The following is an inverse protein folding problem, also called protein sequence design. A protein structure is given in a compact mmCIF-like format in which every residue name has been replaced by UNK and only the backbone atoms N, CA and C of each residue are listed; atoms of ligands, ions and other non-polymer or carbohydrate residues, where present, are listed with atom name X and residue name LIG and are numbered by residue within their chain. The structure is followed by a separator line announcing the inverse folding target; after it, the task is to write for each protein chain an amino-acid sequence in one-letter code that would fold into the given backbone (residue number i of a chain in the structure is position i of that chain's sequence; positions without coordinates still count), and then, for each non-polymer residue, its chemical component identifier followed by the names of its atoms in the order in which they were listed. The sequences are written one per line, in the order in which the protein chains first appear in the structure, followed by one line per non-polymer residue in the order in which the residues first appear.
data_IF_867449294864
#
_entry.id   IF_867449294864
#
_cell.length_a   1.000
_cell.length_b   1.000
_cell.length_c   1.000
_cell.angle_alpha   90.00
_cell.angle_beta   90.00
_cell.angle_gamma   90.00
#
_symmetry.space_group_name_H-M   'P 1'
#
loop_
_entity.id
_entity.type
_entity.pdbx_description
1 polymer ?
#
# COMPACT_ATOMS: atom_id res chain seq x y z
N UNK A 1 1.42 12.58 -4.11
CA UNK A 1 1.87 13.75 -3.50
C UNK A 1 3.32 14.65 -4.72
N UNK A 2 2.89 15.51 -4.47
CA UNK A 2 4.17 16.28 -5.90
C UNK A 2 4.63 16.82 -5.16
N UNK A 3 5.98 17.66 -5.46
CA UNK A 3 6.55 18.57 -5.33
C UNK A 3 5.73 20.31 -6.12
N UNK A 4 5.62 21.23 -5.35
CA UNK A 4 4.66 22.33 -6.21
C UNK A 4 5.41 23.05 -6.91
N UNK A 5 7.09 23.04 -6.84
CA UNK A 5 7.98 24.19 -7.39
C UNK A 5 8.52 22.90 -9.33
N UNK A 6 8.58 21.58 -8.68
CA UNK A 6 8.86 21.03 -9.64
C UNK A 6 8.29 20.09 -10.46
N UNK A 7 6.75 19.94 -10.00
CA UNK A 7 5.50 19.09 -10.70
C UNK A 7 6.07 17.40 -9.65
N UNK A 8 7.59 17.12 -9.93
CA UNK A 8 7.43 16.29 -9.63
C UNK A 8 7.09 14.86 -8.36
N UNK A 9 7.00 13.97 -8.52
CA UNK A 9 6.21 13.10 -7.39
C UNK A 9 7.50 13.15 -6.06
N UNK A 10 6.84 13.43 -4.91
CA UNK A 10 7.28 13.41 -4.16
C UNK A 10 7.60 11.63 -3.68
N UNK A 11 9.15 11.27 -3.38
CA UNK A 11 9.55 10.04 -3.00
C UNK A 11 9.96 10.13 -1.55
N UNK A 12 9.07 9.31 -0.56
CA UNK A 12 9.61 9.61 0.71
C UNK A 12 9.96 8.70 1.41
N UNK A 13 11.08 8.28 2.67
CA UNK A 13 11.60 7.52 2.79
C UNK A 13 11.22 7.09 4.66
N UNK A 14 10.66 6.17 5.11
CA UNK A 14 10.50 5.62 6.50
C UNK A 14 11.08 4.61 6.78
N UNK A 15 11.46 4.17 8.12
CA UNK A 15 12.97 3.13 8.95
C UNK A 15 10.90 2.90 9.76
N UNK A 16 11.52 1.46 9.62
CA UNK A 16 10.42 0.82 11.18
C UNK A 16 11.13 -0.73 11.03
N UNK A 17 10.52 -1.42 11.44
CA UNK A 17 10.73 -2.68 12.24
C UNK A 17 9.51 -3.64 11.46
N UNK A 18 10.43 -4.69 10.62
CA UNK A 18 9.98 -6.11 9.81
C UNK A 18 9.17 -6.48 10.86
N UNK A 19 8.04 -7.26 10.39
CA UNK A 19 6.98 -7.95 11.07
C UNK A 19 7.57 -9.17 10.08
N UNK A 20 6.70 -9.38 9.09
CA UNK A 20 6.37 -10.23 8.48
C UNK A 20 6.21 -9.72 7.11
N UNK A 21 6.64 -10.43 5.66
CA UNK A 21 6.23 -10.50 4.72
C UNK A 21 5.55 -11.86 3.77
N UNK A 22 4.80 -11.58 3.19
CA UNK A 22 4.98 -12.77 1.67
C UNK A 22 5.93 -13.01 1.01
N UNK A 23 6.03 -14.55 0.79
CA UNK A 23 7.12 -14.99 -0.29
C UNK A 23 7.54 -13.58 -1.20
N UNK A 24 9.11 -12.76 -1.43
CA UNK A 24 9.52 -11.71 -2.23
C UNK A 24 9.25 -11.66 -3.65
N UNK A 25 9.36 -12.72 -3.87
CA UNK A 25 9.49 -12.93 -5.80
C UNK A 25 7.82 -13.64 -6.15
N UNK A 26 6.92 -14.21 -5.48
CA UNK A 26 5.93 -14.73 -5.78
C UNK A 26 4.54 -13.96 -5.06
N UNK A 27 4.18 -13.25 -3.70
CA UNK A 27 3.55 -13.08 -3.29
C UNK A 27 2.54 -14.06 -2.49
N UNK A 28 1.31 -13.69 -2.63
CA UNK A 28 0.68 -14.80 -2.54
C UNK A 28 -0.15 -15.72 -4.01
N UNK A 29 1.20 -15.63 -4.71
CA UNK A 29 0.30 -16.47 -5.97
C UNK A 29 1.10 -17.79 -6.14
N UNK A 30 0.11 -18.80 -6.02
CA UNK A 30 0.60 -20.19 -5.90
C UNK A 30 0.03 -21.11 -7.20
N UNK A 31 0.79 -21.47 -8.21
CA UNK A 31 0.52 -21.98 -9.08
C UNK A 31 -0.68 -23.36 -8.30
N UNK A 32 -1.39 -23.38 -9.26
CA UNK A 32 -2.72 -25.02 -8.85
C UNK A 32 -1.54 -26.29 -8.69
N UNK A 33 -0.90 -26.61 -7.53
CA UNK A 33 -0.93 -28.04 -7.54
C UNK A 33 0.32 -27.70 -6.62
N UNK A 34 0.94 -26.68 -6.48
CA UNK A 34 2.46 -25.90 -5.70
C UNK A 34 2.14 -25.98 -4.49
N UNK A 35 2.91 -26.46 -3.70
CA UNK A 35 2.69 -25.95 -2.10
C UNK A 35 3.16 -24.67 -1.84
N UNK A 36 2.16 -23.79 -0.91
CA UNK A 36 2.23 -22.23 -0.95
C UNK A 36 3.78 -22.08 -0.04
N UNK A 37 3.99 -20.87 0.08
CA UNK A 37 5.41 -20.63 0.81
C UNK A 37 5.45 -20.27 2.07
N UNK A 38 6.00 -20.73 2.84
CA UNK A 38 5.77 -20.23 4.63
C UNK A 38 5.06 -18.68 4.99
N UNK A 39 4.21 -18.63 6.09
CA UNK A 39 3.38 -17.27 5.99
C UNK A 39 2.23 -16.67 5.05
N UNK A 40 2.25 -18.01 4.63
CA UNK A 40 0.92 -17.26 3.42
C UNK A 40 -0.41 -17.85 3.87
N UNK A 41 -1.26 -16.94 4.42
CA UNK A 41 -2.74 -18.07 4.64
C UNK A 41 -3.54 -18.77 3.92
N UNK A 42 -3.90 -19.91 4.07
CA UNK A 42 -4.82 -19.67 2.62
C UNK A 42 -5.88 -19.36 1.94
N UNK A 43 -6.26 -18.37 3.35
CA UNK A 43 -7.76 -17.94 2.39
C UNK A 43 -6.93 -16.70 1.74
N UNK A 44 -5.78 -16.34 1.67
CA UNK A 44 -4.89 -15.35 0.95
C UNK A 44 -4.55 -15.79 -0.33
N UNK A 45 -4.17 -17.39 -0.47
CA UNK A 45 -3.67 -17.90 -1.94
C UNK A 45 -4.64 -17.33 -3.19
N UNK A 46 -3.80 -16.95 -4.13
CA UNK A 46 -4.33 -16.30 -5.11
C UNK A 46 -3.33 -18.04 -6.89
N UNK A 47 -4.25 -18.73 -7.31
CA UNK A 47 -4.01 -19.58 -8.36
C UNK A 47 -4.27 -18.88 -9.54
N UNK A 48 -4.96 -17.71 -9.83
CA UNK A 48 -4.74 -17.16 -11.09
C UNK A 48 -4.32 -15.40 -10.77
N UNK A 49 -3.60 -15.30 -12.07
CA UNK A 49 -3.13 -13.92 -12.06
C UNK A 49 -4.16 -12.75 -12.08
N UNK A 50 -3.99 -11.57 -11.18
CA UNK A 50 -5.54 -10.88 -10.82
C UNK A 50 -5.08 -9.72 -10.00
N UNK A 51 -5.78 -8.50 -10.06
CA UNK A 51 -5.39 -7.82 -8.76
C UNK A 51 -5.52 -8.11 -7.46
N UNK A 52 -6.13 -9.15 -6.98
CA UNK A 52 -5.78 -9.74 -5.80
C UNK A 52 -4.88 -10.54 -5.43
N UNK A 53 -3.56 -11.17 -6.33
CA UNK A 53 -2.07 -11.02 -6.60
C UNK A 53 -1.38 -9.88 -5.51
N UNK A 54 -1.02 -10.17 -4.58
CA UNK A 54 -0.03 -8.97 -3.87
C UNK A 54 0.85 -9.48 -3.05
N UNK A 55 2.04 -8.73 -3.06
CA UNK A 55 3.36 -8.92 -2.23
C UNK A 55 3.00 -7.97 -0.90
N UNK A 56 2.53 -8.63 0.11
CA UNK A 56 2.19 -8.35 1.41
C UNK A 56 3.19 -7.98 2.69
N UNK A 57 4.05 -6.75 3.05
CA UNK A 57 4.97 -6.37 3.62
C UNK A 57 3.94 -5.65 5.21
N UNK A 58 4.60 -6.28 6.48
CA UNK A 58 4.15 -6.06 7.71
C UNK A 58 5.16 -5.67 8.44
N UNK A 59 5.10 -4.06 8.90
CA UNK A 59 5.96 -3.38 9.87
C UNK A 59 5.24 -3.73 11.13
N UNK A 60 6.04 -3.61 11.82
CA UNK A 60 5.36 -4.22 13.37
C UNK A 60 5.20 -2.45 13.94
N UNK A 61 4.43 -2.08 14.64
CA UNK A 61 3.94 -0.68 15.02
C UNK A 61 3.64 -0.67 16.37
N UNK A 62 3.95 -2.10 16.90
CA UNK A 62 3.14 -2.26 18.76
C UNK A 62 4.30 -0.99 19.26
N UNK A 63 5.76 -0.51 18.85
CA UNK A 63 6.32 0.04 19.46
C UNK A 63 6.63 1.80 19.04
N UNK A 64 6.66 1.53 17.59
CA UNK A 64 7.28 2.75 16.51
C UNK A 64 5.66 3.17 16.37
N UNK A 65 5.41 3.79 16.39
CA UNK A 65 3.81 4.45 15.97
C UNK A 65 3.82 5.65 14.99
N UNK A 66 4.98 5.48 14.69
CA UNK A 66 5.25 7.11 13.73
C UNK A 66 4.95 7.22 12.57
N UNK A 67 4.43 5.70 11.92
CA UNK A 67 3.80 5.67 10.43
C UNK A 67 2.46 6.36 10.40
N UNK A 68 1.55 5.70 11.78
CA UNK A 68 0.37 6.18 11.88
C UNK A 68 0.41 7.92 11.72
N UNK A 69 1.04 8.31 12.36
CA UNK A 69 1.44 9.99 12.64
C UNK A 69 1.32 10.81 11.55
N UNK A 70 2.33 9.56 10.70
CA UNK A 70 3.21 10.53 9.46
C UNK A 70 1.60 10.46 8.53
N UNK A 71 1.33 9.12 8.05
CA UNK A 71 -0.03 9.20 7.21
C UNK A 71 -0.92 10.41 7.84
N UNK A 72 -1.48 10.53 8.68
CA UNK A 72 -2.72 11.09 9.58
C UNK A 72 -2.02 12.34 8.62
N UNK A 73 -0.72 13.30 9.09
CA UNK A 73 -0.71 14.70 8.18
C UNK A 73 -0.22 14.45 7.21
N UNK A 74 -0.54 13.70 6.35
CA UNK A 74 -0.81 13.63 4.62
C UNK A 74 -2.36 13.26 4.82
N UNK A 75 -2.61 12.92 5.52
CA UNK A 75 -4.43 12.97 5.44
C UNK A 75 -4.65 13.97 5.94
N UNK A 76 -4.59 14.72 6.95
CA UNK A 76 -4.92 15.73 7.42
C UNK A 76 -4.62 17.08 6.11
N UNK A 77 -3.48 16.55 5.61
CA UNK A 77 -3.47 18.05 4.12
C UNK A 77 -4.01 18.25 3.42
N UNK A 78 -3.92 16.61 2.49
CA UNK A 78 -4.99 15.96 1.56
C UNK A 78 -6.32 16.29 1.59
N UNK A 79 -6.70 16.35 2.90
CA UNK A 79 -8.10 16.97 3.30
C UNK A 79 -8.50 18.06 2.91
N UNK A 80 -7.82 19.30 3.08
CA UNK A 80 -7.25 20.69 2.97
C UNK A 80 -6.94 21.11 1.49
N UNK A 81 -6.81 20.04 0.45
CA UNK A 81 -6.70 20.59 -0.71
C UNK A 81 -7.92 20.60 -1.44
N UNK A 82 -8.14 21.44 -2.26
CA UNK A 82 -9.78 22.05 -3.08
C UNK A 82 -9.86 21.14 -4.08
N UNK A 83 -10.68 20.39 -4.48
CA UNK A 83 -11.50 19.42 -4.82
C UNK A 83 -11.23 17.70 -4.26
N UNK A 84 -10.22 17.80 -3.36
CA UNK A 84 -10.50 16.18 -2.71
C UNK A 84 -11.26 15.92 -2.33
N UNK A 85 -11.63 14.38 -2.37
CA UNK A 85 -13.25 13.69 -1.96
C UNK A 85 -14.52 14.80 -2.09
N UNK A 86 -14.32 15.41 -3.45
CA UNK A 86 -15.79 16.14 -3.44
C UNK A 86 -16.83 15.60 -3.22
N UNK A 87 -17.14 14.12 -3.20
CA UNK A 87 -18.68 13.22 -2.42
C UNK A 87 -18.61 12.83 -1.14
N UNK A 88 -17.43 13.76 -0.49
CA UNK A 88 -17.60 13.39 1.14
C UNK A 88 -17.82 12.14 1.50
N UNK A 89 -16.73 11.81 0.88
CA UNK A 89 -16.77 9.79 1.06
C UNK A 89 -15.99 9.57 2.85
N UNK A 90 -16.41 8.92 3.26
CA UNK A 90 -15.93 8.15 4.62
C UNK A 90 -14.15 8.00 4.34
N UNK A 91 -13.67 7.97 5.45
CA UNK A 91 -12.27 7.13 5.40
C UNK A 91 -12.65 6.27 5.48
N UNK A 92 -11.97 4.84 4.51
CA UNK A 92 -11.75 3.53 4.78
C UNK A 92 -11.70 3.37 6.60
N UNK A 93 -12.47 2.29 7.10
CA UNK A 93 -11.91 2.09 8.62
C UNK A 93 -10.46 1.09 8.77
N UNK A 94 -10.00 0.56 7.72
CA UNK A 94 -9.00 -0.52 7.87
C UNK A 94 -7.91 0.67 8.19
N UNK A 95 -6.68 0.34 8.81
CA UNK A 95 -4.92 0.75 8.79
C UNK A 95 -5.45 2.55 9.29
N UNK A 96 -6.49 2.90 10.02
CA UNK A 96 -6.49 4.05 10.32
C UNK A 96 -6.01 4.37 11.77
N UNK A 97 -5.11 3.26 12.04
CA UNK A 97 -4.39 3.23 13.79
C UNK A 97 -5.73 3.65 14.95
N UNK A 98 -6.61 3.44 14.62
CA UNK A 98 -7.75 3.74 15.89
C UNK A 98 -8.08 2.55 16.35
N UNK A 99 -7.90 1.13 15.63
CA UNK A 99 -8.32 -0.53 16.57
C UNK A 99 -6.84 -0.90 16.98
N UNK A 100 -7.36 -0.70 18.42
CA UNK A 100 -6.21 -2.02 19.09
C UNK A 100 -5.93 -2.93 18.61
N UNK A 101 -6.88 -3.91 17.98
CA UNK A 101 -6.46 -4.63 17.24
C UNK A 101 -5.49 -4.73 16.26
N UNK A 102 -5.51 -3.51 16.09
CA UNK A 102 -4.49 -3.88 14.24
C UNK A 102 -3.42 -2.50 14.34
N UNK A 103 -3.75 -1.88 15.09
CA UNK A 103 -2.65 -1.04 15.72
C UNK A 103 -0.70 -1.56 16.36
N UNK A 104 -1.14 -2.70 16.23
CA UNK A 104 0.18 -3.52 16.05
C UNK A 104 0.86 -3.80 15.17
N UNK A 105 0.60 -3.45 13.66
CA UNK A 105 1.26 -3.66 12.38
C UNK A 105 0.66 -2.57 11.55
N UNK A 106 1.63 -2.39 10.70
CA UNK A 106 1.15 -1.71 9.63
C UNK A 106 1.35 -2.85 8.45
N UNK A 107 -0.01 -3.10 7.22
CA UNK A 107 0.55 -3.87 6.04
C UNK A 107 0.60 -2.89 4.75
N UNK A 108 1.79 -3.11 4.16
CA UNK A 108 1.86 -2.34 2.77
C UNK A 108 1.62 -3.47 1.25
N UNK A 109 0.65 -2.76 0.48
CA UNK A 109 0.48 -3.84 -0.36
C UNK A 109 0.77 -3.46 -1.43
N UNK A 110 1.79 -4.45 -2.03
CA UNK A 110 1.68 -4.07 -3.80
C UNK A 110 1.35 -4.92 -4.74
N UNK A 111 0.87 -4.34 -5.89
CA UNK A 111 0.60 -5.93 -7.04
C UNK A 111 1.67 -6.63 -7.23
N UNK A 112 1.48 -8.38 -7.81
CA UNK A 112 2.20 -9.18 -8.31
C UNK A 112 2.04 -9.09 -9.61
N UNK A 113 1.16 -8.80 -10.22
CA UNK A 113 0.54 -8.48 -11.44
C UNK A 113 0.13 -6.77 -11.98
N UNK A 114 0.53 -6.59 -12.99
CA UNK A 114 -0.08 -5.23 -13.33
C UNK A 114 -0.88 -5.49 -14.97
N UNK A 115 -1.82 -4.85 -15.01
CA UNK A 115 -2.75 -4.71 -16.41
C UNK A 115 -1.54 -4.87 -17.49
N UNK A 116 -2.04 -5.37 -18.65
CA UNK A 116 -1.54 -4.99 -19.77
C UNK A 116 -1.97 -3.96 -20.36
N UNK A 117 -0.73 -3.03 -21.19
CA UNK A 117 -1.46 -2.20 -21.63
C UNK A 117 0.02 -1.50 -22.98
N UNK A 118 -0.46 -0.48 -23.56
CA UNK A 118 0.74 0.06 -24.46
C UNK A 118 1.58 0.36 -24.08
N UNK A 119 1.87 0.77 -22.88
CA UNK A 119 3.11 1.21 -21.90
C UNK A 119 4.17 0.19 -21.78
N UNK A 120 3.70 -0.61 -21.27
CA UNK A 120 4.41 -2.23 -20.81
C UNK A 120 4.54 -3.30 -21.66
N UNK A 121 3.39 -3.67 -22.52
CA UNK A 121 3.28 -4.37 -23.78
C UNK A 121 3.18 -3.90 -25.30
N UNK A 122 4.36 -4.58 -25.92
CA UNK A 122 3.56 -4.09 -27.19
C UNK A 122 2.84 -4.97 -27.95
N UNK A 123 1.97 -4.47 -29.10
CA UNK A 123 1.05 -5.61 -29.45
C UNK A 123 1.39 -6.84 -30.19
N UNK A 124 0.74 -7.61 -29.51
CA UNK A 124 1.10 -9.09 -29.49
C UNK A 124 2.38 -9.61 -29.20
N UNK A 125 3.11 -8.93 -28.27
CA UNK A 125 4.44 -8.77 -27.55
C UNK A 125 4.81 -9.55 -26.18
N UNK A 126 5.67 -9.82 -26.11
CA UNK A 126 6.17 -10.26 -24.58
C UNK A 126 6.40 -8.82 -23.78
N UNK A 127 6.04 -8.93 -22.49
CA UNK A 127 6.12 -7.87 -21.40
C UNK A 127 7.55 -7.67 -21.47
N UNK A 128 7.91 -6.25 -20.78
CA UNK A 128 9.12 -6.24 -20.33
C UNK A 128 8.85 -5.34 -19.03
N UNK A 129 9.94 -6.24 -18.03
CA UNK A 129 10.02 -6.19 -16.78
C UNK A 129 11.37 -6.12 -16.28
N UNK A 130 11.88 -4.99 -15.60
CA UNK A 130 13.73 -4.78 -15.52
C UNK A 130 14.25 -5.76 -14.39
N UNK A 131 13.59 -6.91 -14.50
CA UNK A 131 14.13 -8.14 -13.72
C UNK A 131 13.57 -9.49 -13.64
N UNK A 132 14.21 -10.68 -13.16
CA UNK A 132 14.17 -11.75 -14.02
C UNK A 132 12.83 -12.57 -13.06
N UNK A 133 12.01 -12.71 -13.91
CA UNK A 133 10.35 -13.13 -13.44
C UNK A 133 10.78 -14.31 -12.96
N UNK A 134 10.35 -14.71 -11.59
CA UNK A 134 10.09 -16.45 -11.10
C UNK A 134 9.07 -17.41 -12.17
N UNK A 135 9.90 -18.52 -12.17
CA UNK A 135 8.84 -19.75 -13.31
C UNK A 135 7.51 -19.43 -12.87
N UNK A 136 6.30 -19.42 -11.31
CA UNK A 136 5.42 -19.02 -11.17
C UNK A 136 4.51 -17.95 -12.02
N UNK A 137 5.28 -16.90 -12.06
CA UNK A 137 4.46 -16.11 -12.48
C UNK A 137 4.35 -16.00 -14.31
N UNK A 138 5.44 -16.57 -14.45
CA UNK A 138 5.28 -17.11 -16.47
C UNK A 138 4.33 -17.69 -16.05
N UNK A 139 4.70 -19.53 -15.73
CA UNK A 139 3.16 -20.19 -15.65
C UNK A 139 1.91 -19.74 -15.38
N UNK A 140 1.61 -18.54 -14.69
CA UNK A 140 0.32 -18.36 -14.24
C UNK A 140 -0.51 -17.37 -15.80
N UNK A 141 0.84 -16.47 -16.47
CA UNK A 141 0.03 -15.58 -17.28
C UNK A 141 0.50 -16.66 -18.76
N UNK A 142 1.23 -17.78 -18.92
CA UNK A 142 1.07 -18.55 -19.45
C UNK A 142 -0.56 -19.50 -19.92
N UNK A 143 -0.79 -19.64 -18.44
CA UNK A 143 -1.91 -20.30 -18.35
C UNK A 143 -3.27 -19.80 -18.60
N UNK A 144 -3.32 -18.45 -18.39
CA UNK A 144 -4.50 -17.59 -18.38
C UNK A 144 -4.34 -16.21 -19.02
N UNK A 145 -4.06 -16.34 -20.48
CA UNK A 145 -3.62 -15.32 -20.89
C UNK A 145 -4.95 -14.54 -21.23
N UNK A 146 -5.90 -14.61 -21.11
CA UNK A 146 -7.50 -13.89 -21.07
C UNK A 146 -7.49 -12.84 -19.84
N UNK A 147 -6.06 -13.03 -19.00
CA UNK A 147 -6.40 -12.17 -17.75
C UNK A 147 -5.91 -11.01 -18.06
N UNK A 148 -5.19 -10.72 -19.24
CA UNK A 148 -4.68 -9.43 -19.47
C UNK A 148 -3.77 -8.94 -18.81
N UNK A 149 -3.25 -10.03 -17.58
CA UNK A 149 -2.02 -9.63 -17.04
C UNK A 149 -0.79 -9.60 -17.50
N UNK A 150 0.23 -9.19 -16.82
CA UNK A 150 1.59 -9.04 -16.63
C UNK A 150 2.42 -9.34 -15.48
N UNK A 151 3.69 -9.24 -14.91
CA UNK A 151 4.41 -9.10 -13.61
C UNK A 151 4.70 -7.80 -13.68
N UNK A 152 4.59 -7.39 -12.40
CA UNK A 152 4.17 -6.06 -12.28
C UNK A 152 6.09 -5.27 -12.37
N UNK A 153 5.81 -4.65 -13.29
CA UNK A 153 7.27 -3.87 -13.60
C UNK A 153 7.79 -3.05 -12.78
N UNK A 154 6.97 -2.63 -11.80
CA UNK A 154 6.91 -1.67 -10.73
C UNK A 154 7.32 -2.72 -9.46
N UNK A 155 7.90 -3.68 -9.59
CA UNK A 155 8.04 -4.06 -8.44
C UNK A 155 9.29 -3.61 -7.32
N UNK A 156 8.74 -3.69 -5.85
CA UNK A 156 9.86 -3.26 -5.06
C UNK A 156 11.20 -3.96 -4.75
N UNK A 157 12.34 -3.24 -5.28
CA UNK A 157 13.42 -3.98 -4.83
C UNK A 157 14.04 -4.54 -3.24
N UNK A 158 14.57 -4.83 -3.01
CA UNK A 158 15.52 -5.27 -1.81
C UNK A 158 16.93 -5.55 -1.89
N UNK A 159 17.50 -4.82 -0.85
CA UNK A 159 18.63 -4.72 -0.49
C UNK A 159 19.27 -5.19 0.80
N UNK A 160 20.16 -5.72 1.14
CA UNK A 160 21.13 -5.47 2.14
C UNK A 160 21.89 -3.78 2.57
N UNK A 161 21.93 -3.34 3.23
CA UNK A 161 22.79 -2.49 3.75
C UNK A 161 24.00 -3.09 4.82
N UNK A 162 25.46 -3.26 4.41
CA UNK A 162 26.36 -4.07 5.22
C UNK A 162 27.52 -3.62 4.54
N UNK A 163 28.59 -2.99 5.85
CA UNK A 163 29.80 -2.27 5.83
C UNK A 163 30.35 -1.41 4.31
N UNK A 164 28.88 0.03 4.91
CA UNK A 164 28.81 1.01 3.83
C UNK A 164 28.66 0.52 2.54
N UNK A 165 28.47 -0.19 2.11
CA UNK A 165 27.82 -0.62 0.94
C UNK A 165 25.97 -1.38 0.65
N UNK A 166 25.28 -1.12 -0.22
CA UNK A 166 24.41 -1.34 -1.00
C UNK A 166 24.89 -2.87 -1.54
N UNK A 167 24.07 -3.76 -1.52
CA UNK A 167 23.78 -4.78 -1.65
C UNK A 167 22.76 -5.56 -2.31
N UNK A 168 22.22 -6.56 -3.36
CA UNK A 168 21.24 -7.13 -2.94
C UNK A 168 20.93 -7.40 -2.12
N UNK A 169 19.63 -7.58 -1.84
CA UNK A 169 19.25 -9.07 -0.82
C UNK A 169 19.59 -10.18 -0.86
N UNK A 170 19.39 -10.60 -2.13
CA UNK A 170 18.98 -11.91 -2.73
C UNK A 170 20.59 -12.54 -2.39
N UNK A 171 21.69 -11.66 -2.93
CA UNK A 171 23.14 -12.11 -2.76
C UNK A 171 23.88 -11.97 -1.20
N UNK A 172 22.65 -11.48 -0.18
CA UNK A 172 23.56 -11.67 1.21
C UNK A 172 23.41 -12.98 1.46
N UNK A 173 24.12 -13.17 2.85
CA UNK A 173 24.38 -13.94 3.76
C UNK A 173 22.70 -14.52 4.55
N UNK A 174 21.59 -13.27 4.19
CA UNK A 174 20.61 -13.79 4.66
C UNK A 174 19.59 -13.11 3.50
N UNK A 175 19.15 -13.91 3.01
CA UNK A 175 18.30 -13.35 1.35
C UNK A 175 17.18 -12.76 1.47
N UNK A 176 16.51 -12.82 2.81
CA UNK A 176 14.94 -13.09 3.14
C UNK A 176 14.82 -12.21 4.26
N UNK A 177 14.29 -11.21 4.53
CA UNK A 177 13.84 -9.81 5.19
C UNK A 177 13.09 -10.78 6.90
N UNK A 178 13.82 -11.33 7.72
CA UNK A 178 13.25 -11.21 9.19
C UNK A 178 12.41 -10.68 10.21
N UNK A 179 11.99 -11.14 10.63
CA UNK A 179 10.97 -10.46 12.28
C UNK A 179 12.35 -9.94 13.04
N UNK A 180 12.12 -8.51 13.15
CA UNK A 180 12.67 -7.61 13.83
C UNK A 180 14.47 -6.98 13.07
N UNK A 181 13.97 -7.27 11.72
CA UNK A 181 14.68 -6.59 10.90
C UNK A 181 14.95 -4.86 11.33
N UNK A 182 15.79 -3.71 10.61
CA UNK A 182 15.16 -2.24 10.67
C UNK A 182 15.48 -2.56 9.43
N UNK A 183 14.22 -1.50 8.59
CA UNK A 183 13.95 -1.71 7.35
C UNK A 183 13.89 -0.33 6.99
N UNK A 184 14.54 0.90 6.01
CA UNK A 184 14.42 1.67 5.12
C UNK A 184 13.30 1.25 4.11
N UNK A 185 12.07 1.80 4.24
CA UNK A 185 11.65 1.82 3.27
C UNK A 185 11.59 2.90 2.29
N UNK A 186 11.96 3.12 0.93
CA UNK A 186 10.85 4.06 -0.07
C UNK A 186 10.13 4.12 -0.84
N UNK A 187 9.27 4.91 -0.56
CA UNK A 187 7.45 4.78 -0.96
C UNK A 187 7.41 6.59 -1.75
N UNK A 188 6.41 6.06 -2.69
CA UNK A 188 5.33 7.23 -3.39
C UNK A 188 4.16 6.94 -1.91
N UNK A 189 3.48 7.94 -2.14
CA UNK A 189 2.08 7.82 -1.67
C UNK A 189 0.72 9.09 -2.43
N UNK A 190 0.12 7.61 -2.76
CA UNK A 190 -0.76 8.22 -3.45
C UNK A 190 -2.26 8.05 -2.45
N UNK A 191 -3.50 9.03 -2.53
CA UNK A 191 -4.66 8.66 -2.01
C UNK A 191 -5.84 8.66 -3.22
N UNK A 192 -6.39 7.33 -3.16
CA UNK A 192 -7.55 6.62 -3.68
C UNK A 192 -9.20 7.29 -3.56
N UNK A 193 -9.76 7.75 -3.55
CA UNK A 193 -11.05 7.94 -4.00
C UNK A 193 -11.86 7.22 -4.67
N UNK A 194 -12.64 6.32 -4.08
CA UNK A 194 -14.00 5.55 -4.79
C UNK A 194 -14.97 6.03 -4.27
N UNK A 195 -16.32 4.94 -5.34
CA UNK A 195 -17.64 5.28 -4.85
C UNK A 195 -18.15 5.21 -3.36
N UNK A 196 -17.21 4.80 -2.98
CA UNK A 196 -17.53 4.14 -1.15
C UNK A 196 -16.87 4.84 0.00
N UNK A 197 -15.68 5.30 -0.25
CA UNK A 197 -14.43 5.20 0.86
C UNK A 197 -13.34 6.10 -0.26
N UNK A 198 -12.64 6.80 0.61
CA UNK A 198 -10.81 6.90 0.14
C UNK A 198 -10.32 6.62 1.34
N UNK A 199 -8.92 6.28 1.14
CA UNK A 199 -7.57 5.71 1.65
C UNK A 199 -6.54 6.24 1.13
N UNK A 200 -5.17 6.38 2.03
CA UNK A 200 -4.26 6.24 1.52
C UNK A 200 -3.72 5.67 1.27
N UNK A 201 -2.79 5.05 0.04
CA UNK A 201 -1.82 3.77 -0.93
C UNK A 201 -0.81 4.35 -0.75
N UNK A 202 -0.05 3.68 0.15
CA UNK A 202 1.99 3.95 0.17
C UNK A 202 1.94 2.58 -1.02
N UNK A 203 3.07 3.08 -1.49
CA UNK A 203 3.26 2.38 -3.12
C UNK A 203 5.12 2.14 -2.59
N UNK A 204 5.35 0.91 -2.21
CA UNK A 204 7.01 0.81 -1.82
C UNK A 204 7.37 0.88 -3.77
N UNK A 205 8.83 1.50 -3.34
CA UNK A 205 9.76 1.55 -4.05
C UNK A 205 10.85 0.66 -3.39
N UNK A 206 11.18 0.35 -2.95
CA UNK A 206 12.58 0.21 -2.41
C UNK A 206 12.54 -0.54 -0.84
N UNK A 207 13.24 -1.38 -0.45
CA UNK A 207 13.18 -1.84 1.24
C UNK A 207 14.35 -2.28 1.10
N UNK A 208 15.75 -1.45 2.11
CA UNK A 208 16.90 -1.87 2.52
C UNK A 208 17.14 -2.40 3.98
N UNK A 209 17.59 -3.28 4.12
CA UNK A 209 17.86 -3.79 5.77
C UNK A 209 18.88 -3.03 6.06
N UNK A 210 18.97 -2.47 7.01
CA UNK A 210 20.15 -1.46 7.64
C UNK A 210 20.22 -1.93 9.19
N UNK A 211 20.01 -3.03 9.49
CA UNK A 211 20.35 -3.09 11.05
C UNK A 211 19.20 -4.66 11.21
N UNK A 212 19.39 -5.19 12.42
CA UNK A 212 18.52 -5.57 13.28
C UNK A 212 17.96 -5.25 14.84
N UNK A 213 17.42 -5.29 14.99
CA UNK A 213 16.87 -5.28 16.42
C UNK A 213 17.97 -6.49 17.23
N UNK A 214 18.59 -6.23 18.53
CA UNK A 214 19.07 -7.14 19.49
C UNK A 214 17.96 -7.91 20.19
N UNK A 215 18.35 -9.38 19.70
CA UNK A 215 17.83 -10.86 20.26
C UNK A 215 17.14 -10.17 21.81
N UNK A 216 18.00 -9.57 22.83
CA UNK A 216 17.46 -9.11 24.16
C UNK A 216 16.83 -7.36 24.16
N UNK A 217 16.58 -7.16 23.16
CA UNK A 217 16.31 -5.76 23.22
C UNK A 217 14.66 -6.27 23.00
N UNK A 218 14.06 -5.98 23.79
CA UNK A 218 12.28 -5.05 24.10
C UNK A 218 12.42 -3.84 23.47
N UNK A 219 12.83 -3.34 22.27
CA UNK A 219 13.18 -1.84 21.87
C UNK A 219 12.01 -0.94 22.45
N UNK A 220 12.85 -0.13 23.04
CA UNK A 220 13.04 1.82 23.28
C UNK A 220 13.48 2.72 22.65
N UNK A 221 12.84 2.05 21.16
CA UNK A 221 13.50 3.92 20.20
C UNK A 221 13.47 5.11 20.68
N UNK A 222 14.34 5.47 20.21
CA UNK A 222 14.40 6.88 20.94
C UNK A 222 14.86 7.74 19.20
N UNK A 223 13.99 8.68 18.65
CA UNK A 223 13.50 8.85 17.74
C UNK A 223 14.29 10.38 17.06
N UNK A 224 15.67 10.94 17.79
CA UNK A 224 15.78 12.06 17.73
C UNK A 224 17.08 12.18 17.02
N UNK A 225 17.27 11.00 16.12
CA UNK A 225 18.95 11.03 15.23
C UNK A 225 18.31 10.69 14.07
N UNK A 226 17.78 11.42 12.95
CA UNK A 226 17.97 11.12 11.36
C UNK A 226 18.57 12.70 10.86
N UNK A 227 19.11 12.69 9.93
CA UNK A 227 19.47 13.50 8.97
C UNK A 227 18.57 13.88 7.88
N UNK A 228 18.16 15.42 7.76
CA UNK A 228 17.52 15.61 5.98
C UNK A 228 17.93 14.79 5.03
N UNK A 229 17.02 14.07 4.25
CA UNK A 229 17.48 13.91 2.97
C UNK A 229 17.93 15.39 1.84
N UNK A 230 19.04 15.43 1.06
CA UNK A 230 19.29 16.83 -0.02
C UNK A 230 18.25 15.95 -1.15
N UNK A 231 18.26 17.51 -1.84
CA UNK A 231 17.32 17.55 -3.01
C UNK A 231 18.18 16.65 -4.50
N UNK A 232 19.03 16.15 -4.46
CA UNK A 232 19.58 15.13 -5.13
C UNK A 232 19.44 13.61 -5.18
N UNK A 233 18.63 12.99 -4.74
CA UNK A 233 17.74 11.81 -4.39
C UNK A 233 18.34 10.96 -5.59
N UNK A 234 19.05 10.33 -5.84
CA UNK A 234 19.47 8.83 -7.21
C UNK A 234 18.75 7.84 -6.23
N UNK A 235 18.60 6.43 -7.28
CA UNK A 235 17.76 5.36 -7.25
C UNK A 235 19.04 4.38 -6.69
N UNK A 236 19.17 3.71 -5.61
CA UNK A 236 20.51 2.87 -5.27
C UNK A 236 20.15 1.68 -6.37
N UNK A 237 21.42 1.54 -6.55
CA UNK A 237 21.74 0.57 -7.40
C UNK A 237 22.50 -0.38 -6.36
N UNK A 238 23.00 -1.91 -6.94
CA UNK A 238 24.02 -2.44 -6.34
C UNK A 238 25.35 -2.20 -6.46
N UNK A 239 25.81 -1.81 -5.56
CA UNK A 239 27.49 -1.46 -5.57
C UNK A 239 27.32 0.00 -5.03
N UNK A 240 26.72 1.05 -4.83
CA UNK A 240 26.94 2.19 -4.36
C UNK A 240 27.23 1.98 -3.10
N UNK A 241 28.21 2.96 -2.61
CA UNK A 241 28.63 3.49 -1.55
C UNK A 241 27.72 4.88 -0.82
N UNK A 242 27.45 4.71 0.47
CA UNK A 242 26.66 5.14 1.16
C UNK A 242 27.69 5.96 2.35
N UNK A 243 27.66 7.43 2.24
CA UNK A 243 28.97 8.18 3.14
C UNK A 243 27.48 8.88 4.21
N UNK A 244 27.31 8.08 5.38
CA UNK A 244 26.83 9.33 6.50
C UNK A 244 28.07 10.08 6.41
N UNK A 245 27.25 11.35 6.38
CA UNK A 245 28.08 12.33 6.91
C UNK A 245 27.39 12.45 8.40
N UNK A 246 28.49 12.55 9.39
CA UNK A 246 27.77 12.75 10.87
C UNK A 246 28.25 14.33 10.90
N UNK A 247 27.04 14.82 10.25
CA UNK A 247 26.93 16.82 10.32
C UNK A 247 26.27 16.76 11.55
N UNK A 248 26.99 16.76 12.49
CA UNK A 248 26.40 16.96 14.30
C UNK A 248 26.38 18.70 14.65
N UNK A 249 27.42 19.46 13.40
CA UNK A 249 27.23 21.10 13.71
C UNK A 249 25.85 21.35 14.07
N UNK A 250 25.58 21.91 15.20
CA UNK A 250 24.46 22.41 15.99
C UNK A 250 24.08 23.74 15.55
N UNK A 251 23.45 23.17 14.17
CA UNK A 251 22.97 24.47 13.66
C UNK A 251 22.51 25.50 15.11
N UNK A 252 23.02 26.94 15.05
CA UNK A 252 22.28 27.66 15.92
C UNK A 252 20.83 27.72 15.69
N UNK A 253 19.75 27.51 17.04
CA UNK A 253 18.80 28.06 17.17
C UNK A 253 18.23 29.48 17.02
N UNK A 254 17.92 30.46 15.91
CA UNK A 254 17.55 31.21 16.24
C UNK A 254 16.29 31.44 17.40
N UNK A 255 16.77 32.24 18.25
CA UNK A 255 16.39 32.31 19.49
C UNK A 255 15.05 33.51 18.80
N UNK A 256 13.44 33.02 18.61
CA UNK A 256 12.79 34.17 18.40
C UNK A 256 12.62 34.61 19.04
N UNK A 257 12.52 35.72 19.77
CA UNK A 257 12.50 36.85 20.42
C UNK A 257 10.78 36.63 20.56
N UNK A 258 10.03 35.93 21.25
CA UNK A 258 8.27 36.19 21.46
C UNK A 258 8.36 37.84 21.88
N UNK A 259 7.69 39.12 21.22
CA UNK A 259 7.80 40.25 21.82
C UNK A 259 6.28 40.19 22.67
N UNK A 260 6.15 40.84 23.78
CA UNK A 260 5.31 41.04 24.81
C UNK A 260 4.04 41.76 23.40
N UNK A 261 3.22 41.47 23.49
CA UNK A 261 1.78 42.52 23.31
C UNK A 261 0.79 42.19 23.90
N UNK A 262 0.49 42.25 24.88
CA UNK A 262 -0.75 41.88 26.04
C UNK A 262 -1.20 43.40 25.95
N UNK A 263 -2.55 43.93 26.27
CA UNK A 263 -3.28 44.58 26.02
C UNK A 263 -3.52 46.07 24.90
N UNK A 264 -4.91 44.95 24.02
CA UNK A 264 -5.93 46.53 23.97
C UNK A 264 -7.23 45.90 23.77
N UNK A 265 -8.47 46.19 24.10
CA UNK A 265 -9.61 45.50 23.66
C UNK A 265 -10.61 44.27 24.27
N UNK A 266 -10.97 44.59 25.78
CA UNK A 266 -11.84 44.28 26.66
C UNK A 266 -12.92 45.31 26.49
N UNK A 267 -13.88 45.79 25.40
CA UNK A 267 -15.30 46.04 25.94
C UNK A 267 -15.79 46.25 24.72
N UNK A 268 -16.91 44.71 24.17
CA UNK A 268 -18.46 45.47 24.01
C UNK A 268 -18.83 43.73 23.69
N UNK A 269 -20.28 43.65 24.36
CA UNK A 269 -21.02 42.81 24.39
C UNK A 269 -21.28 41.32 25.52
N UNK A 270 -21.22 42.00 26.55
CA UNK A 270 -22.42 41.31 27.64
C UNK A 270 -23.47 42.25 28.09
N UNK A 271 -24.56 42.04 27.19
CA UNK A 271 -25.90 41.83 28.16
C UNK A 271 -27.22 41.16 27.10
N UNK A 272 -27.79 40.20 27.69
CA UNK A 272 -29.02 39.62 27.33
C UNK A 272 -29.45 38.58 26.22
N UNK A 273 -30.10 37.56 26.30
CA UNK A 273 -30.82 37.26 27.64
C UNK A 273 -31.42 36.04 27.57
N UNK A 274 -31.25 35.01 28.17
CA UNK A 274 -32.14 33.91 28.34
C UNK A 274 -33.76 34.13 27.65
N UNK A 275 -34.02 33.02 26.62
CA UNK A 275 -34.90 32.11 26.32
C UNK A 275 -34.89 30.71 25.96
N UNK A 276 -35.36 29.46 26.71
CA UNK A 276 -35.57 28.47 27.03
C UNK A 276 -36.57 28.14 25.60
N UNK A 277 -36.37 27.14 24.96
CA UNK A 277 -37.05 26.64 24.17
C UNK A 277 -36.86 24.83 23.88
N UNK A 278 -37.56 24.10 24.68
CA UNK A 278 -37.10 22.33 24.39
C UNK A 278 -38.26 22.25 23.22
N UNK A 279 -38.06 21.86 21.53
CA UNK A 279 -39.09 21.24 20.93
C UNK A 279 -38.28 19.77 20.41
N UNK A 280 -39.20 18.35 20.92
CA UNK A 280 -38.83 17.29 20.55
C UNK A 280 -38.73 17.00 18.97
N UNK A 281 -37.59 16.75 18.76
CA UNK A 281 -37.38 15.92 17.03
C UNK A 281 -37.53 14.56 17.20
N UNK A 282 -38.89 14.53 16.92
CA UNK A 282 -39.95 12.91 16.05
C UNK A 282 -38.77 12.68 15.23
N UNK A 283 -38.54 10.96 15.70
CA UNK A 283 -37.92 10.41 14.42
C UNK A 283 -39.35 10.04 13.58
N UNK A 284 -39.32 10.09 12.32
CA UNK A 284 -40.02 9.64 11.19
C UNK A 284 -40.19 10.59 9.92
N UNK A 285 -39.17 10.07 9.28
CA UNK A 285 -39.62 10.03 7.62
C UNK A 285 -38.57 9.01 7.01
N UNK A 286 -39.07 8.12 6.49
CA UNK A 286 -38.67 7.23 5.25
C UNK A 286 -38.08 7.93 4.11
N UNK A 287 -37.12 8.33 3.65
CA UNK A 287 -37.25 8.69 2.06
C UNK A 287 -37.80 7.48 0.92
N UNK A 288 -38.65 8.01 0.50
CA UNK A 288 -39.02 7.03 -0.75
C UNK A 288 -38.58 7.36 -1.69
N UNK A 289 -37.71 6.31 -2.21
CA UNK A 289 -36.98 5.75 -3.24
C UNK A 289 -37.91 6.00 -4.74
N UNK A 290 -37.82 6.99 -5.22
CA UNK A 290 -38.26 7.18 -6.79
C UNK A 290 -37.37 6.11 -7.69
N UNK A 291 -38.18 5.40 -8.33
CA UNK A 291 -37.75 4.82 -9.23
C UNK A 291 -37.14 5.43 -10.46
N UNK A 292 -35.90 5.31 -11.07
CA UNK A 292 -35.97 5.67 -12.56
C UNK A 292 -34.66 5.35 -12.89
N UNK A 293 -34.43 3.62 -13.23
CA UNK A 293 -33.72 2.74 -14.09
C UNK A 293 -33.91 2.58 -15.34
N UNK A 294 -33.35 2.97 -16.01
CA UNK A 294 -33.48 2.97 -17.15
C UNK A 294 -32.70 1.36 -17.69
N UNK A 295 -33.47 0.61 -18.13
CA UNK A 295 -33.61 -0.79 -18.48
C UNK A 295 -32.59 -0.69 -19.99
N UNK A 296 -31.04 -1.30 -20.10
CA UNK A 296 -30.56 -0.95 -21.48
C UNK A 296 -30.81 -2.89 -21.68
N UNK A 297 -31.08 -3.00 -22.43
CA UNK A 297 -31.24 -4.54 -23.12
C UNK A 297 -30.56 -5.14 -23.21
N UNK A 298 -29.83 -6.56 -22.30
CA UNK A 298 -29.28 -7.56 -22.75
C UNK A 298 -29.60 -8.23 -24.05
N UNK A 299 -28.95 -8.74 -25.20
CA UNK A 299 -29.31 -9.49 -26.36
C UNK A 299 -29.11 -11.16 -25.93
N UNK A 300 -30.26 -11.45 -26.68
CA UNK A 300 -30.83 -13.01 -26.47
C UNK A 300 -30.01 -13.89 -26.61
N UNK A 301 -29.98 -15.21 -25.62
CA UNK A 301 -28.90 -16.24 -26.03
C UNK A 301 -30.56 -17.36 -27.10
N UNK A 302 -29.94 -17.17 -28.61
CA UNK A 302 -30.41 -18.37 -29.46
C UNK A 302 -30.07 -19.75 -29.21
N UNK A 303 -30.84 -20.13 -28.38
CA UNK A 303 -31.34 -22.00 -27.85
C UNK A 303 -32.65 -22.18 -28.80
N UNK A 304 -32.02 -23.18 -30.03
CA UNK A 304 -32.48 -24.34 -30.16
C UNK A 304 -31.81 -24.56 -31.72
N UNK A 305 -32.09 -26.05 -31.97
CA UNK A 305 -32.62 -26.93 -32.51
C UNK A 305 -31.37 -27.87 -32.61
N UNK A 306 -32.10 -29.24 -31.84
CA UNK A 306 -32.95 -30.10 -32.44
C UNK A 306 -32.83 -31.45 -32.72
N UNK A 307 -32.61 -32.70 -32.73
CA UNK A 307 -32.86 -34.27 -33.09
C UNK A 307 -31.00 -35.06 -34.11
N UNK A 308 -31.31 -35.90 -33.63
CA UNK A 308 -31.77 -37.49 -33.58
C UNK A 308 -30.88 -38.39 -33.14
N UNK A 309 -31.53 -39.37 -31.98
CA UNK A 309 -31.12 -41.22 -32.37
C UNK A 309 -30.16 -41.65 -32.44
N UNK A 310 -29.82 -43.05 -31.47
CA UNK A 310 -29.29 -43.94 -32.05
C UNK A 310 -28.54 -44.92 -30.76
N UNK A 311 -29.64 -45.53 -29.78
CA UNK A 311 -29.46 -46.95 -30.19
C UNK A 311 -27.98 -47.62 -29.86
N UNK A 312 -28.03 -48.37 -28.75
CA UNK A 312 -27.36 -49.73 -28.85
C UNK A 312 -25.84 -50.27 -28.08
N UNK A 313 -25.50 -50.67 -27.13
CA UNK A 313 -24.34 -50.99 -26.38
C UNK A 313 -23.89 -51.71 -25.24
N UNK A 314 -24.10 -53.21 -25.16
CA UNK A 314 -23.84 -53.79 -24.80
C UNK A 314 -22.42 -54.34 -24.67
N UNK A 315 -21.56 -54.01 -23.37
CA UNK A 315 -20.67 -55.31 -23.45
C UNK A 315 -19.90 -55.29 -22.05
N UNK A 316 -20.07 -56.06 -20.93
CA UNK A 316 -19.94 -57.61 -20.82
C UNK A 316 -18.03 -57.58 -19.89
N UNK A 317 -18.06 -57.92 -18.99
CA UNK A 317 -17.11 -58.35 -18.41
C UNK A 317 -16.05 -57.16 -17.80
N UNK A 318 -15.15 -57.67 -16.18
CA UNK A 318 -14.66 -59.02 -16.16
C UNK A 318 -14.58 -58.95 -14.43
N UNK A 319 -15.05 -59.99 -13.49
CA UNK A 319 -14.10 -60.32 -12.33
C UNK A 319 -13.98 -60.03 -11.43
#
# INVERSE_FOLDING_TARGET
VCDTVTGKVAVLVHAGIWKWTTDLETGNFVPYGEEAPEGVPDGQIQDEPSFKCKFSYAFDTSRDTSIWDNIKIFEDHVCRQPGFNKGNRPRRPWQNGRSSTNRDKYIINTRVFANRSAFNTKEGGEYKVPYEVHPWLKEGITRFPEAHQIPNPDRPKYFEFTENRISSLADSNEPTFKQGDIIWMTFKLGFVVTGGYWWPEIIPIEFVRVGKLPEQIHSKADHSLFPSVDESFNLLCAGDIVEFTDDHSPRPVKRIRLHDSYNQEEDSYRRKGHVEKEEDINMNDEPVLDDDYVHVDAPETNSKNRLRSGRGGKNTNRS
#
